data_IF_506489874936
#
_entry.id   IF_506489874936
#
_cell.length_a   1.000
_cell.length_b   1.000
_cell.length_c   1.000
_cell.angle_alpha   90.00
_cell.angle_beta   90.00
_cell.angle_gamma   90.00
#
_symmetry.space_group_name_H-M   'P 1'
#
loop_
_entity.id
_entity.type
_entity.pdbx_description
1 polymer ?
#
# COMPACT_ATOMS: atom_id res chain seq x y z
N UNK A 1 -21.79 6.68 -8.84
CA UNK A 1 -21.03 6.17 -7.80
C UNK A 1 -20.24 7.04 -6.46
N UNK A 2 -20.15 6.79 -5.32
CA UNK A 2 -19.27 7.61 -4.88
C UNK A 2 -17.97 7.02 -4.67
N UNK A 3 -16.84 8.41 -5.55
CA UNK A 3 -15.70 8.26 -5.80
C UNK A 3 -14.86 9.23 -4.67
N UNK A 4 -13.30 9.18 -4.74
CA UNK A 4 -12.72 10.28 -4.36
C UNK A 4 -12.98 11.53 -3.81
N UNK A 5 -13.25 11.60 -5.57
CA UNK A 5 -13.59 12.96 -6.14
C UNK A 5 -14.90 13.76 -5.64
N UNK A 6 -16.09 12.87 -5.70
CA UNK A 6 -16.96 13.18 -4.89
C UNK A 6 -17.24 13.37 -3.36
N UNK A 7 -15.94 12.58 -3.01
CA UNK A 7 -15.91 13.05 -1.63
C UNK A 7 -15.48 13.97 -1.20
N UNK A 8 -14.29 14.53 -1.99
CA UNK A 8 -13.57 15.75 -1.80
C UNK A 8 -14.43 16.98 -2.18
N UNK A 9 -15.06 16.83 -2.79
CA UNK A 9 -16.12 17.97 -3.08
C UNK A 9 -16.57 18.33 -2.05
N UNK A 10 -17.77 17.13 -1.32
CA UNK A 10 -18.44 17.07 -0.02
C UNK A 10 -17.51 17.77 0.90
N UNK A 11 -16.01 17.35 1.26
CA UNK A 11 -15.08 18.07 2.42
C UNK A 11 -14.76 19.28 2.06
N UNK A 12 -14.50 19.55 0.65
CA UNK A 12 -14.23 20.90 0.70
C UNK A 12 -15.33 21.85 0.47
N UNK A 13 -16.37 21.45 0.45
CA UNK A 13 -17.72 22.15 0.79
C UNK A 13 -18.45 22.13 2.48
N UNK A 14 -17.72 21.79 3.15
CA UNK A 14 -18.10 21.32 4.50
C UNK A 14 -17.31 22.68 5.42
N UNK A 15 -18.37 23.11 6.57
CA UNK A 15 -17.94 23.87 7.36
C UNK A 15 -16.75 23.97 7.82
N UNK A 16 -16.01 22.49 7.85
CA UNK A 16 -15.20 22.17 8.49
C UNK A 16 -13.81 22.52 7.23
N UNK A 17 -14.20 22.79 6.25
CA UNK A 17 -12.65 22.71 4.73
C UNK A 17 -11.74 23.90 5.53
N UNK A 18 -12.06 24.87 6.00
CA UNK A 18 -11.05 25.77 6.54
C UNK A 18 -10.25 25.34 7.74
N UNK A 19 -10.36 24.09 8.27
CA UNK A 19 -9.74 23.29 9.65
C UNK A 19 -9.10 22.29 9.31
N UNK A 20 -8.45 21.99 8.28
CA UNK A 20 -8.23 20.43 8.04
C UNK A 20 -7.47 21.03 6.77
N UNK A 21 -6.53 20.32 6.02
CA UNK A 21 -5.84 19.99 4.94
C UNK A 21 -5.37 18.39 4.82
N UNK A 22 -5.96 18.14 3.29
CA UNK A 22 -5.80 16.68 3.26
C UNK A 22 -4.52 16.29 2.54
N UNK A 23 -3.87 15.05 3.38
CA UNK A 23 -2.11 14.77 3.00
C UNK A 23 -2.47 14.02 1.69
N UNK A 24 -3.51 13.27 1.36
CA UNK A 24 -3.98 12.45 0.38
C UNK A 24 -5.10 12.77 -0.23
N UNK A 25 -5.78 11.81 -1.44
CA UNK A 25 -6.64 11.52 -1.90
C UNK A 25 -8.06 10.82 -0.93
N UNK A 26 -8.93 11.24 -0.26
CA UNK A 26 -9.43 10.00 0.07
C UNK A 26 -9.98 9.26 -0.56
N UNK A 27 -10.05 7.46 0.18
CA UNK A 27 -10.19 6.12 -0.45
C UNK A 27 -11.64 6.03 0.26
N UNK A 28 -12.07 5.80 -0.58
CA UNK A 28 -13.43 5.19 -0.30
C UNK A 28 -13.30 3.32 -0.39
N UNK A 29 -13.80 2.81 0.52
CA UNK A 29 -13.59 1.20 0.76
C UNK A 29 -15.40 0.62 1.49
N UNK A 30 -15.78 0.22 -0.03
CA UNK A 30 -16.72 -0.72 0.22
C UNK A 30 -16.75 -2.12 0.42
N UNK A 31 -17.51 -2.95 1.65
CA UNK A 31 -17.29 -3.98 2.10
C UNK A 31 -17.66 -5.22 1.00
N UNK A 32 -18.47 -4.68 -0.09
CA UNK A 32 -18.85 -5.61 -0.92
C UNK A 32 -19.28 -4.39 -2.27
N UNK A 33 -19.29 -5.41 -2.90
CA UNK A 33 -20.04 -4.52 -4.62
C UNK A 33 -21.48 -4.15 -4.26
N UNK A 34 -22.26 -4.90 -3.17
CA UNK A 34 -23.80 -4.48 -2.75
C UNK A 34 -23.93 -4.29 -1.74
N UNK A 35 -22.63 -3.75 -0.89
CA UNK A 35 -23.14 -3.02 0.27
C UNK A 35 -23.37 -1.78 0.15
N UNK A 36 -24.11 -1.36 1.31
CA UNK A 36 -25.10 -0.14 1.52
C UNK A 36 -23.90 0.76 2.11
N UNK A 37 -22.93 0.22 2.91
CA UNK A 37 -21.91 0.98 3.94
C UNK A 37 -20.98 0.76 2.99
N UNK A 38 -20.51 2.36 2.96
CA UNK A 38 -18.82 2.65 2.57
C UNK A 38 -17.96 3.19 3.81
N UNK A 39 -16.88 2.93 4.44
CA UNK A 39 -15.78 3.53 4.85
C UNK A 39 -14.98 4.67 4.08
N UNK A 40 -14.68 5.91 4.26
CA UNK A 40 -13.70 6.58 3.84
C UNK A 40 -12.45 7.18 4.78
N UNK A 41 -11.47 6.73 4.20
CA UNK A 41 -10.13 6.95 4.66
C UNK A 41 -9.44 8.06 4.18
N UNK A 42 -8.68 9.28 5.13
CA UNK A 42 -8.36 10.08 4.47
C UNK A 42 -6.82 10.40 5.75
N UNK A 43 -5.81 11.00 5.24
CA UNK A 43 -4.66 11.64 5.88
C UNK A 43 -4.99 13.14 5.96
N UNK A 44 -4.34 14.17 6.93
CA UNK A 44 -5.07 15.28 6.94
C UNK A 44 -3.74 15.68 7.98
N UNK A 45 -2.94 16.89 7.08
CA UNK A 45 -1.78 17.71 7.56
C UNK A 45 -1.63 18.48 8.46
N UNK A 46 -1.24 18.22 10.05
CA UNK A 46 -1.61 18.31 11.05
C UNK A 46 -0.31 19.07 11.93
N UNK A 47 -0.17 20.01 12.87
CA UNK A 47 0.77 19.88 13.88
C UNK A 47 0.98 18.91 14.78
N UNK A 48 2.08 18.65 15.65
CA UNK A 48 2.58 17.72 16.32
C UNK A 48 1.73 17.82 17.73
N UNK A 49 0.84 18.59 17.51
CA UNK A 49 0.14 18.37 18.57
C UNK A 49 -1.53 18.22 18.06
N UNK A 50 -1.66 17.50 17.18
CA UNK A 50 -2.94 16.68 16.33
C UNK A 50 -4.13 18.43 16.59
N UNK A 51 -3.94 19.29 16.25
CA UNK A 51 -4.81 20.15 16.54
C UNK A 51 -6.26 20.36 15.27
N UNK A 52 -5.92 20.12 13.80
CA UNK A 52 -6.87 19.65 12.56
C UNK A 52 -7.23 18.20 13.00
N UNK A 53 -6.48 17.27 13.47
CA UNK A 53 -7.00 16.34 13.73
C UNK A 53 -8.25 16.19 14.67
N UNK A 54 -7.98 16.74 16.24
CA UNK A 54 -8.66 16.93 16.97
C UNK A 54 -10.19 17.70 17.00
N UNK A 55 -9.79 18.47 15.92
CA UNK A 55 -10.94 19.42 15.57
C UNK A 55 -11.76 18.62 14.72
N UNK A 56 -11.48 17.71 13.69
CA UNK A 56 -12.48 16.72 13.25
C UNK A 56 -12.94 15.19 13.61
N UNK A 57 -11.78 14.93 14.65
CA UNK A 57 -12.45 13.78 15.98
C UNK A 57 -13.41 14.22 16.60
N UNK A 58 -14.76 13.61 16.34
CA UNK A 58 -16.36 13.83 17.01
C UNK A 58 -16.94 15.16 16.25
N UNK A 59 -16.44 15.53 14.99
CA UNK A 59 -17.43 15.76 14.01
C UNK A 59 -17.82 15.48 12.92
N UNK A 60 -18.79 15.86 11.96
CA UNK A 60 -19.66 14.79 10.91
C UNK A 60 -19.52 15.52 9.90
N UNK A 61 -19.27 14.68 8.85
CA UNK A 61 -20.08 15.24 7.39
C UNK A 61 -21.41 14.96 6.56
N UNK A 62 -21.78 16.09 6.12
CA UNK A 62 -23.17 15.57 5.31
C UNK A 62 -23.10 15.77 3.95
N UNK A 63 -23.20 13.78 3.90
CA UNK A 63 -22.73 13.46 2.11
C UNK A 63 -24.73 12.95 1.69
N UNK A 64 -25.51 14.74 1.64
CA UNK A 64 -27.14 14.39 1.33
C UNK A 64 -27.81 14.40 2.68
N UNK A 65 -29.03 13.34 2.30
CA UNK A 65 -29.33 13.28 3.97
C UNK A 65 -28.64 12.67 5.15
N UNK A 66 -27.90 12.51 5.17
CA UNK A 66 -26.84 11.27 5.77
C UNK A 66 -25.43 12.20 6.55
N UNK A 67 -25.73 12.02 7.69
CA UNK A 67 -23.91 12.67 8.93
C UNK A 67 -23.32 11.13 8.86
N UNK A 68 -22.24 11.57 8.45
CA UNK A 68 -20.95 11.03 8.45
C UNK A 68 -19.82 11.22 10.00
N UNK A 69 -20.38 10.44 10.73
CA UNK A 69 -19.20 10.74 11.78
C UNK A 69 -17.88 10.31 11.79
N UNK A 70 -16.93 11.28 12.24
CA UNK A 70 -15.85 11.45 12.20
C UNK A 70 -14.83 10.74 13.24
N UNK A 71 -14.55 9.41 13.27
CA UNK A 71 -13.75 9.22 14.44
C UNK A 71 -12.01 9.67 13.90
N UNK A 72 -11.40 8.89 15.04
CA UNK A 72 -9.87 8.43 14.86
C UNK A 72 -9.73 6.75 14.41
N UNK A 73 -9.23 6.26 13.60
CA UNK A 73 -8.50 5.17 13.19
C UNK A 73 -7.84 5.15 14.52
N UNK A 74 -7.63 3.84 14.64
CA UNK A 74 -6.28 3.73 15.24
C UNK A 74 -5.49 3.35 14.60
N UNK A 75 -4.56 3.22 14.43
CA UNK A 75 -3.37 3.08 13.53
C UNK A 75 -2.91 1.36 13.72
N UNK A 76 -3.95 1.21 12.47
CA UNK A 76 -3.17 0.02 11.38
C UNK A 76 -2.28 0.87 10.48
N UNK A 77 -1.63 1.65 10.95
CA UNK A 77 -0.24 1.50 10.12
C UNK A 77 -0.76 0.32 8.90
N UNK A 78 -0.71 0.77 7.93
CA UNK A 78 -0.66 -0.16 6.24
C UNK A 78 0.97 -0.76 6.95
N UNK A 79 -0.04 -2.33 6.82
CA UNK A 79 0.97 -3.72 7.04
C UNK A 79 1.97 -2.99 5.80
N UNK A 80 3.41 -2.63 6.97
CA UNK A 80 4.60 -2.50 5.97
C UNK A 80 4.71 -3.01 5.15
N UNK A 81 5.07 -2.64 3.28
CA UNK A 81 6.03 -3.56 2.65
C UNK A 81 7.43 -2.92 3.31
N UNK A 82 8.01 -4.40 2.94
CA UNK A 82 9.45 -4.60 3.41
C UNK A 82 10.38 -3.70 2.21
N UNK A 83 10.72 -3.09 2.91
CA UNK A 83 12.03 -2.36 1.66
C UNK A 83 13.06 -3.23 1.18
N UNK A 84 13.24 -3.95 2.03
CA UNK A 84 14.21 -5.29 1.36
C UNK A 84 14.13 -6.09 0.56
N UNK A 85 12.64 -6.84 0.66
CA UNK A 85 12.59 -7.72 -0.11
C UNK A 85 10.77 -7.24 -0.49
N UNK A 86 10.27 -6.40 -0.68
CA UNK A 86 8.95 -5.69 -1.17
C UNK A 86 7.71 -6.36 -0.54
N UNK A 87 8.06 -7.95 0.10
CA UNK A 87 6.97 -8.66 0.71
C UNK A 87 6.12 -7.64 1.55
N UNK A 88 4.60 -7.73 1.77
CA UNK A 88 3.91 -7.03 2.45
C UNK A 88 3.32 -8.02 3.75
N UNK A 89 3.24 -7.16 4.60
CA UNK A 89 3.11 -8.42 6.13
C UNK A 89 4.11 -8.26 7.02
N UNK A 90 5.38 -7.51 7.00
CA UNK A 90 6.34 -7.15 7.97
C UNK A 90 7.45 -5.87 7.42
N UNK A 91 7.70 -5.70 8.63
CA UNK A 91 8.58 -4.63 8.59
C UNK A 91 10.19 -4.48 8.07
N UNK A 92 11.04 -3.54 7.00
CA UNK A 92 12.55 -3.89 7.19
C UNK A 92 13.20 -4.99 7.97
N UNK A 93 13.13 -4.02 9.52
CA UNK A 93 13.48 -4.99 10.29
C UNK A 93 13.42 -6.19 10.54
N UNK A 94 12.25 -6.81 10.71
CA UNK A 94 12.10 -7.66 10.61
C UNK A 94 12.26 -9.11 9.63
N UNK A 95 12.85 -8.21 8.79
CA UNK A 95 12.92 -9.29 7.17
C UNK A 95 14.06 -9.87 7.12
N UNK A 96 13.61 -11.08 7.00
CA UNK A 96 14.79 -12.57 6.87
C UNK A 96 15.30 -12.96 5.80
N UNK A 97 15.42 -11.50 4.27
CA UNK A 97 16.04 -12.33 3.28
C UNK A 97 17.41 -12.12 3.45
N UNK A 98 18.10 -12.54 3.00
CA UNK A 98 19.81 -12.51 2.78
C UNK A 98 20.23 -11.24 2.08
N UNK A 99 19.15 -11.07 0.49
CA UNK A 99 19.70 -10.01 -0.43
C UNK A 99 18.33 -8.82 -0.67
N UNK A 100 18.45 -7.79 -0.62
CA UNK A 100 17.65 -6.73 -1.44
C UNK A 100 17.01 -7.99 -2.48
N UNK A 101 15.70 -7.54 -2.71
CA UNK A 101 14.78 -7.57 -4.26
C UNK A 101 14.97 -6.03 -4.66
N UNK A 102 14.66 -6.83 -6.38
CA UNK A 102 14.01 -5.88 -7.10
C UNK A 102 12.68 -5.85 -7.14
N UNK A 103 12.05 -4.14 -6.36
CA UNK A 103 10.38 -4.08 -6.85
C UNK A 103 9.55 -4.29 -8.67
N UNK A 104 10.78 -4.05 -9.12
CA UNK A 104 10.43 -4.23 -10.61
C UNK A 104 10.06 -5.50 -10.98
N UNK A 105 11.28 -6.34 -11.22
CA UNK A 105 11.31 -7.78 -11.48
C UNK A 105 11.58 -8.81 -10.52
N UNK A 106 11.36 -8.48 -9.29
CA UNK A 106 11.32 -9.34 -7.92
C UNK A 106 12.80 -10.47 -8.07
N UNK A 107 13.78 -9.71 -8.47
CA UNK A 107 15.03 -10.13 -8.68
C UNK A 107 15.86 -10.41 -7.37
N UNK A 108 17.20 -10.96 -6.95
CA UNK A 108 17.55 -10.73 -6.00
C UNK A 108 18.58 -9.67 -6.49
N UNK A 109 18.15 -8.53 -6.18
CA UNK A 109 19.41 -7.16 -6.39
C UNK A 109 18.59 -5.79 -6.04
N UNK A 110 19.18 -4.87 -5.56
CA UNK A 110 18.53 -3.37 -5.76
C UNK A 110 17.45 -3.01 -6.69
N UNK A 111 16.73 -2.24 -6.62
CA UNK A 111 16.52 -1.56 -7.59
C UNK A 111 17.25 -0.54 -8.15
N UNK A 112 18.52 0.01 -7.17
CA UNK A 112 19.23 0.75 -7.94
C UNK A 112 20.64 0.07 -8.88
N UNK A 113 20.48 -1.20 -8.51
CA UNK A 113 21.46 -1.78 -9.67
C UNK A 113 20.24 -2.84 -10.62
N UNK A 114 19.14 -2.69 -10.81
CA UNK A 114 18.58 -2.98 -11.64
C UNK A 114 18.88 -3.23 -13.03
N UNK A 115 19.34 -2.02 -13.71
CA UNK A 115 19.99 -1.70 -15.39
C UNK A 115 21.59 -2.77 -15.12
N UNK A 116 22.12 -2.36 -13.99
CA UNK A 116 23.44 -3.19 -14.11
C UNK A 116 23.47 -5.05 -13.99
N UNK A 117 22.43 -5.37 -12.87
CA UNK A 117 22.16 -6.98 -12.77
C UNK A 117 21.56 -7.87 -13.44
N UNK A 118 20.44 -6.79 -14.16
CA UNK A 118 19.58 -7.78 -15.03
C UNK A 118 19.92 -7.40 -16.49
N UNK A 119 20.31 -8.91 -16.67
CA UNK A 119 20.50 -9.27 -18.31
C UNK A 119 19.85 -8.56 -19.40
N UNK A 120 17.92 -8.56 -19.61
CA UNK A 120 16.93 -8.35 -19.96
C UNK A 120 17.82 -6.89 -20.30
N UNK A 121 17.99 -5.69 -19.41
CA UNK A 121 18.27 -4.25 -19.57
C UNK A 121 19.64 -4.11 -20.24
N UNK A 122 20.44 -4.50 -19.60
CA UNK A 122 22.08 -5.01 -19.91
C UNK A 122 22.09 -4.83 -21.61
N UNK A 123 21.31 -5.31 -22.38
CA UNK A 123 21.14 -5.55 -23.71
C UNK A 123 22.25 -6.61 -24.18
N UNK A 124 22.40 -6.98 -25.81
CA UNK A 124 23.22 -8.10 -25.89
C UNK A 124 23.59 -7.80 -27.20
N UNK A 125 24.54 -7.31 -26.99
CA UNK A 125 25.52 -6.87 -28.57
C UNK A 125 26.11 -8.12 -29.18
N UNK A 126 26.10 -9.28 -28.80
CA UNK A 126 26.04 -10.34 -29.13
C UNK A 126 25.19 -11.51 -29.51
N UNK A 127 23.35 -10.98 -29.37
CA UNK A 127 22.46 -11.51 -30.01
C UNK A 127 22.78 -11.38 -31.17
N UNK A 128 21.79 -11.99 -31.93
CA UNK A 128 21.23 -11.59 -33.40
C UNK A 128 20.15 -11.91 -33.37
N UNK A 129 19.24 -10.51 -34.24
CA UNK A 129 19.90 -9.71 -33.64
C UNK A 129 20.55 -8.60 -32.58
N UNK A 130 21.48 -7.26 -32.37
CA UNK A 130 21.90 -7.05 -31.23
C UNK A 130 20.81 -6.49 -30.84
N UNK A 131 21.05 -7.04 -29.47
CA UNK A 131 20.07 -6.02 -28.14
C UNK A 131 20.40 -4.73 -27.70
N UNK A 132 20.43 -3.48 -27.92
CA UNK A 132 20.63 -2.12 -27.64
C UNK A 132 20.72 -2.31 -25.97
N UNK A 133 21.70 -1.77 -25.07
CA UNK A 133 21.03 -1.53 -23.69
C UNK A 133 20.06 -0.93 -23.28
N UNK A 134 19.25 -1.15 -22.27
CA UNK A 134 17.95 -0.09 -21.89
C UNK A 134 18.70 1.01 -21.33
N UNK A 135 18.26 2.42 -21.98
CA UNK A 135 18.89 4.17 -21.89
C UNK A 135 18.96 4.12 -20.03
N UNK A 136 19.36 4.46 -19.43
CA UNK A 136 19.37 5.03 -17.63
C UNK A 136 17.42 5.46 -17.52
N UNK A 137 17.05 6.03 -18.29
CA UNK A 137 15.70 6.80 -18.31
C UNK A 137 14.39 5.92 -19.05
N UNK A 138 15.33 5.07 -20.13
CA UNK A 138 14.44 4.22 -20.96
C UNK A 138 13.29 3.02 -19.93
N UNK A 139 11.80 3.05 -20.18
CA UNK A 139 11.44 1.94 -19.29
C UNK A 139 11.94 0.34 -20.09
N UNK A 140 11.65 -0.49 -18.92
CA UNK A 140 12.58 -1.45 -19.12
C UNK A 140 11.39 -1.85 -20.09
N UNK A 141 12.46 -2.94 -21.06
CA UNK A 141 11.94 -4.25 -22.02
C UNK A 141 10.85 -4.94 -21.44
N UNK A 142 10.73 -5.72 -19.83
CA UNK A 142 10.20 -6.41 -20.14
C UNK A 142 8.88 -6.02 -19.10
N UNK A 143 7.72 -6.54 -18.71
CA UNK A 143 6.93 -6.27 -17.60
C UNK A 143 7.59 -6.47 -16.20
N UNK A 144 7.09 -5.39 -15.52
CA UNK A 144 7.02 -5.52 -13.93
C UNK A 144 6.83 -7.04 -13.44
N UNK A 145 7.26 -7.76 -12.71
CA UNK A 145 6.77 -8.71 -11.66
C UNK A 145 6.63 -8.45 -10.75
N UNK A 146 5.49 -8.67 -9.79
CA UNK A 146 4.89 -8.72 -8.51
C UNK A 146 5.48 -9.28 -7.69
N UNK A 147 6.25 -9.08 -6.24
CA UNK A 147 6.65 -10.65 -5.32
C UNK A 147 5.26 -11.08 -4.58
N UNK A 148 4.52 -10.45 -4.30
CA UNK A 148 3.59 -10.56 -4.05
C UNK A 148 2.11 -11.45 -4.60
N UNK A 149 1.87 -11.28 -5.70
CA UNK A 149 0.85 -12.04 -6.44
C UNK A 149 1.75 -12.47 -7.81
N UNK A 150 2.89 -12.78 -7.81
CA UNK A 150 2.86 -13.16 -9.91
C UNK A 150 2.92 -12.27 -10.93
N UNK A 151 2.15 -11.40 -10.32
CA UNK A 151 1.23 -10.31 -11.77
C UNK A 151 2.46 -9.88 -12.30
N UNK A 152 1.75 -9.15 -13.56
CA UNK A 152 2.94 -8.28 -14.60
C UNK A 152 2.39 -6.84 -13.73
N UNK A 153 2.56 -6.20 -12.77
CA UNK A 153 2.90 -4.80 -12.48
C UNK A 153 3.91 -4.31 -11.07
N UNK A 154 4.21 -3.94 -11.09
CA UNK A 154 5.07 -3.47 -9.90
C UNK A 154 3.98 -3.55 -8.50
N UNK A 155 5.16 -3.94 -7.48
CA UNK A 155 4.66 -4.22 -6.41
C UNK A 155 3.85 -3.28 -5.64
N UNK A 156 3.84 -2.05 -5.85
CA UNK A 156 3.69 -0.39 -5.66
C UNK A 156 1.96 -0.50 -6.49
N UNK A 157 1.66 -1.44 -7.37
CA UNK A 157 0.60 -0.87 -8.21
C UNK A 157 -0.44 -1.36 -7.74
N UNK A 158 -1.55 -0.57 -7.54
CA UNK A 158 -2.85 -0.29 -6.93
C UNK A 158 -3.87 -1.18 -7.28
N UNK A 159 -3.44 -1.95 -8.18
CA UNK A 159 -4.27 -3.05 -8.84
C UNK A 159 -3.92 -4.20 -8.33
N UNK A 160 -2.54 -4.29 -7.65
CA UNK A 160 -2.03 -5.67 -6.25
C UNK A 160 -3.36 -6.16 -5.22
N UNK A 161 -3.82 -7.11 -5.38
CA UNK A 161 -4.71 -7.39 -4.31
C UNK A 161 -4.19 -7.37 -2.94
N UNK A 162 -2.75 -7.22 -2.64
CA UNK A 162 -1.91 -7.22 -1.37
C UNK A 162 -2.25 -5.92 -0.99
N UNK A 163 -2.71 -4.89 -2.22
CA UNK A 163 -2.94 -3.40 -2.04
C UNK A 163 -3.93 -2.97 -1.44
N UNK A 164 -5.21 -3.60 -1.91
CA UNK A 164 -6.75 -3.79 -0.93
C UNK A 164 -6.79 -4.16 0.08
N UNK A 165 -5.61 -5.20 0.19
CA UNK A 165 -5.41 -6.09 1.43
C UNK A 165 -4.69 -5.16 2.84
N UNK A 166 -4.04 -4.21 2.19
CA UNK A 166 -2.90 -3.54 2.92
C UNK A 166 -3.17 -2.81 4.52
N UNK A 167 -4.25 -2.80 4.83
CA UNK A 167 -5.02 -2.44 6.29
C UNK A 167 -5.16 -3.37 7.19
N UNK A 168 -5.54 -5.26 6.06
CA UNK A 168 -6.59 -6.62 6.92
C UNK A 168 -4.77 -7.56 7.10
N UNK A 169 -4.64 -6.86 8.23
CA UNK A 169 -3.09 -8.19 9.13
C UNK A 169 -3.54 -9.51 8.91
N UNK A 170 -4.85 -10.09 9.24
CA UNK A 170 -4.78 -11.19 9.51
C UNK A 170 -5.12 -11.59 8.10
N UNK A 171 -5.63 -11.25 6.98
CA UNK A 171 -4.78 -11.72 5.59
C UNK A 171 -4.01 -11.33 5.41
N UNK A 172 -3.42 -11.06 5.27
CA UNK A 172 -1.86 -10.61 5.13
C UNK A 172 -0.79 -11.52 5.64
N UNK A 173 -1.29 -11.88 6.97
CA UNK A 173 -0.48 -12.81 8.11
C UNK A 173 -0.60 -14.19 7.46
N UNK A 174 -2.15 -14.30 6.84
CA UNK A 174 -2.46 -15.42 6.69
C UNK A 174 -1.75 -16.13 5.31
N UNK A 175 -1.39 -15.19 4.13
CA UNK A 175 -1.07 -15.18 3.06
C UNK A 175 0.85 -15.21 3.11
N UNK A 176 1.29 -14.31 3.86
CA UNK A 176 2.51 -13.80 3.93
C UNK A 176 3.37 -15.50 4.43
N UNK A 177 2.76 -16.17 5.80
CA UNK A 177 2.74 -17.49 5.86
C UNK A 177 3.09 -18.58 4.78
N UNK A 178 1.66 -18.60 3.96
CA UNK A 178 1.67 -19.96 2.74
C UNK A 178 2.54 -19.31 1.68
N UNK A 179 3.21 -18.10 1.03
CA UNK A 179 4.36 -17.69 0.59
C UNK A 179 5.91 -18.17 1.20
N UNK A 180 5.95 -17.67 2.63
CA UNK A 180 7.02 -18.09 3.53
C UNK A 180 7.40 -19.76 3.57
N UNK A 181 5.82 -20.26 3.97
CA UNK A 181 6.56 -21.59 3.82
C UNK A 181 6.73 -22.10 2.46
N UNK A 182 6.27 -22.01 1.62
CA UNK A 182 6.71 -22.47 0.14
C UNK A 182 8.06 -22.35 -0.04
N UNK A 183 8.75 -20.77 0.37
CA UNK A 183 10.02 -19.85 0.02
C UNK A 183 10.94 -20.67 1.40
N UNK A 184 10.67 -20.93 2.42
CA UNK A 184 11.41 -22.02 3.62
C UNK A 184 10.94 -23.28 3.38
N UNK A 185 10.48 -23.66 2.39
CA UNK A 185 10.45 -25.20 2.20
C UNK A 185 11.64 -25.20 0.91
N UNK A 186 11.85 -24.44 0.56
CA UNK A 186 12.76 -24.20 -0.67
C UNK A 186 14.43 -23.42 -0.15
N UNK A 187 14.19 -23.11 1.01
CA UNK A 187 15.38 -22.51 1.58
C UNK A 187 15.80 -22.88 3.00
N UNK A 188 15.29 -23.81 3.35
CA UNK A 188 15.70 -24.58 4.62
C UNK A 188 16.36 -24.00 6.10
N UNK A 189 15.14 -22.96 6.78
CA UNK A 189 15.17 -22.51 7.49
C UNK A 189 14.17 -22.51 8.67
N UNK A 190 14.83 -22.58 10.16
CA UNK A 190 13.84 -22.39 11.48
C UNK A 190 13.73 -21.15 11.98
N UNK A 191 12.61 -20.43 12.49
CA UNK A 191 12.39 -19.26 13.27
C UNK A 191 12.28 -18.85 14.63
N UNK A 192 12.33 -18.07 15.57
CA UNK A 192 11.84 -17.93 16.56
C UNK A 192 11.15 -16.56 16.92
N UNK A 193 10.08 -16.33 17.24
CA UNK A 193 9.39 -14.89 17.47
C UNK A 193 9.33 -13.65 18.51
N UNK A 194 9.44 -12.90 18.34
CA UNK A 194 9.54 -12.05 19.52
C UNK A 194 8.87 -10.42 19.21
N UNK A 195 7.62 -9.76 19.84
CA UNK A 195 7.06 -9.02 19.48
C UNK A 195 7.39 -7.45 20.03
N UNK A 196 6.92 -7.05 18.97
CA UNK A 196 6.88 -4.92 19.74
C UNK A 196 5.93 -4.15 19.12
N UNK A 197 5.95 -3.01 19.57
CA UNK A 197 4.86 -1.98 19.76
C UNK A 197 4.91 -1.13 18.71
N UNK A 198 3.60 -0.42 19.07
CA UNK A 198 2.92 0.40 18.23
C UNK A 198 2.68 2.41 18.63
N UNK A 199 2.11 2.82 17.26
CA UNK A 199 2.32 4.24 17.24
C UNK A 199 1.03 4.76 16.25
N UNK A 200 0.41 5.66 16.68
CA UNK A 200 -1.32 6.56 16.73
C UNK A 200 -1.88 7.04 15.17
N UNK A 201 -3.00 6.96 14.39
CA UNK A 201 -3.13 7.54 13.19
C UNK A 201 -4.83 8.04 13.49
N UNK A 202 -5.60 8.25 12.19
CA UNK A 202 -6.92 8.82 12.48
C UNK A 202 -7.70 8.23 11.10
N UNK A 203 -9.21 8.38 11.28
CA UNK A 203 -10.21 7.70 10.19
C UNK A 203 -11.66 7.43 11.00
N UNK A 204 -12.47 7.71 9.31
CA UNK A 204 -13.97 7.15 10.33
C UNK A 204 -14.57 6.53 9.36
N UNK A 205 -15.43 6.05 9.72
CA UNK A 205 -17.23 4.73 9.46
C UNK A 205 -18.55 5.41 9.11
N UNK A 206 -19.08 5.05 8.12
CA UNK A 206 -20.26 5.97 7.92
C UNK A 206 -21.25 4.79 7.38
N UNK A 207 -22.36 5.16 7.82
CA UNK A 207 -23.50 3.79 7.50
C UNK A 207 -24.47 4.36 6.53
N UNK A 208 -24.80 3.97 5.57
CA UNK A 208 -25.51 4.79 4.51
C UNK A 208 -26.95 3.17 4.02
N UNK A 209 -27.90 3.75 3.82
CA UNK A 209 -28.61 2.74 2.91
C UNK A 209 -29.39 3.43 1.70
N UNK A 210 -28.87 2.26 0.85
CA UNK A 210 -29.72 2.93 -0.60
C UNK A 210 -30.69 3.43 -1.11
#
# INVERSE_FOLDING_TARGET
PIDSDYVKGVMAKSHMAPFFTLANTPHVMCNSVHSDLAMVWFNVVDSQLGASAKHLINSFFQFGPASCPVWAAQSHARVPVCQHCWCWGHSTCSCHSQAPWCPQCSGPHSEANHHILTGCCWGNPLANPPVPATMEEAPCPHTAHCVNCGGDHSVSNQKCPYWWHCFDWDWLAHRANWDWQGWMAASGATSKRQEDKHQDRAAFQCQWTC
#
